data_IF_000201764562
#
_entry.id   IF_000201764562
#
_cell.length_a   1.000
_cell.length_b   1.000
_cell.length_c   1.000
_cell.angle_alpha   90.00
_cell.angle_beta   90.00
_cell.angle_gamma   90.00
#
_symmetry.space_group_name_H-M   'P 1'
#
loop_
_entity.id
_entity.type
_entity.pdbx_description
1 polymer ?
#
# COMPACT_ATOMS: atom_id res chain seq x y z
N UNK A 1 -0.13 -59.68 10.10
CA UNK A 1 -1.23 -58.11 9.90
C UNK A 1 -0.20 -57.06 10.06
N UNK A 2 0.02 -56.43 9.29
CA UNK A 2 0.81 -54.54 8.94
C UNK A 2 -0.01 -53.84 8.96
N UNK A 3 -0.32 -53.00 10.01
CA UNK A 3 -1.37 -51.97 10.51
C UNK A 3 -1.21 -51.10 9.43
N UNK A 4 -1.57 -50.56 8.21
CA UNK A 4 -1.29 -49.39 7.37
C UNK A 4 -1.79 -48.31 8.50
N UNK A 5 -0.35 -47.33 8.49
CA UNK A 5 -0.65 -46.21 9.66
C UNK A 5 -1.04 -45.03 8.02
N UNK A 6 -2.61 -44.52 8.54
CA UNK A 6 -3.24 -44.12 7.90
C UNK A 6 -2.93 -42.24 8.15
N UNK A 7 -1.81 -41.83 7.07
CA UNK A 7 -1.18 -40.50 7.61
C UNK A 7 -2.18 -39.45 7.17
N UNK A 8 -2.83 -39.18 8.38
CA UNK A 8 -3.58 -37.76 8.52
C UNK A 8 -3.00 -36.57 7.67
N UNK A 9 -3.78 -36.09 6.54
CA UNK A 9 -3.46 -34.96 6.16
C UNK A 9 -2.96 -33.68 6.84
N UNK A 10 -1.81 -33.28 7.09
CA UNK A 10 -1.57 -32.37 7.40
C UNK A 10 -1.70 -30.92 7.55
N UNK A 11 -2.45 -30.51 8.88
CA UNK A 11 -3.58 -28.90 8.47
C UNK A 11 -2.94 -27.98 7.99
N UNK A 12 -2.90 -27.13 7.27
CA UNK A 12 -2.17 -26.14 6.10
C UNK A 12 -2.08 -24.87 7.45
N UNK A 13 -1.26 -24.93 7.58
CA UNK A 13 -1.12 -23.74 9.02
C UNK A 13 -1.49 -22.27 8.72
N UNK A 14 -2.51 -22.15 9.52
CA UNK A 14 -3.08 -20.52 9.45
C UNK A 14 -1.90 -19.78 10.18
N UNK A 15 -0.92 -19.15 9.39
CA UNK A 15 0.12 -18.44 10.02
C UNK A 15 -0.26 -17.45 10.62
N UNK A 16 -0.22 -16.86 12.00
CA UNK A 16 -0.79 -15.97 12.84
C UNK A 16 0.27 -14.75 12.22
N UNK A 17 -0.93 -13.43 12.36
CA UNK A 17 -0.28 -11.88 12.19
C UNK A 17 0.74 -11.90 13.05
N UNK A 18 2.17 -11.96 12.68
CA UNK A 18 3.08 -11.12 12.60
C UNK A 18 2.88 -9.91 13.21
N UNK A 19 3.67 -9.61 15.05
CA UNK A 19 3.46 -8.40 15.62
C UNK A 19 3.75 -7.12 14.73
N UNK A 20 4.85 -7.21 13.56
CA UNK A 20 4.62 -6.33 12.46
C UNK A 20 3.85 -6.33 11.54
N UNK A 21 3.18 -7.08 10.88
CA UNK A 21 1.90 -7.07 10.33
C UNK A 21 0.73 -6.37 10.98
N UNK A 22 0.63 -6.29 12.67
CA UNK A 22 0.09 -5.68 13.62
C UNK A 22 0.16 -4.14 13.34
N UNK A 23 1.02 -3.93 13.44
CA UNK A 23 2.10 -2.83 13.17
C UNK A 23 1.85 -1.83 12.16
N UNK A 24 1.96 -2.57 11.58
CA UNK A 24 2.03 -1.62 9.89
C UNK A 24 0.31 -1.33 9.45
N UNK A 25 -0.26 -2.40 9.81
CA UNK A 25 -1.97 -2.24 9.98
C UNK A 25 -2.82 -1.06 10.64
N UNK A 26 -1.81 -0.49 11.99
CA UNK A 26 -2.37 0.81 13.02
C UNK A 26 -1.82 1.60 11.46
N UNK A 27 -0.59 1.77 11.31
CA UNK A 27 0.31 2.85 10.47
C UNK A 27 -0.88 2.74 9.29
N UNK A 28 -1.22 2.41 8.88
CA UNK A 28 -2.11 1.97 7.68
C UNK A 28 -3.74 2.80 8.20
N UNK A 29 -4.06 2.06 8.99
CA UNK A 29 -5.47 2.61 9.49
C UNK A 29 -5.50 3.64 9.75
N UNK A 30 -4.15 4.47 10.58
CA UNK A 30 -4.22 5.65 11.19
C UNK A 30 -3.67 6.94 9.95
N UNK A 31 -2.93 6.76 9.07
CA UNK A 31 -2.56 7.25 7.72
C UNK A 31 -3.98 7.25 6.72
N UNK A 32 -4.84 6.18 6.72
CA UNK A 32 -6.10 6.35 6.07
C UNK A 32 -7.25 7.36 6.38
N UNK A 33 -7.03 7.09 8.37
CA UNK A 33 -8.10 8.35 8.20
C UNK A 33 -7.91 9.56 8.33
N UNK A 34 -6.24 9.91 8.60
CA UNK A 34 -5.57 11.48 8.78
C UNK A 34 -6.07 11.86 7.31
N UNK A 35 -5.68 10.71 6.73
CA UNK A 35 -6.36 11.08 5.04
C UNK A 35 -7.29 11.72 4.62
N UNK A 36 -8.41 10.53 5.21
CA UNK A 36 -9.94 10.83 4.59
C UNK A 36 -10.05 12.02 5.69
N UNK A 37 -9.84 12.58 6.87
CA UNK A 37 -10.00 13.67 7.66
C UNK A 37 -9.60 14.99 6.82
N UNK A 38 -8.46 15.27 6.36
CA UNK A 38 -7.90 16.08 5.48
C UNK A 38 -8.55 16.09 3.94
N UNK A 39 -9.35 15.31 3.46
CA UNK A 39 -9.99 15.25 2.40
C UNK A 39 -11.38 16.05 2.77
N UNK A 40 -12.08 15.59 3.57
CA UNK A 40 -13.40 16.05 4.18
C UNK A 40 -12.99 17.69 4.52
N UNK A 41 -12.01 17.75 5.45
CA UNK A 41 -11.79 19.09 5.73
C UNK A 41 -11.79 20.38 4.19
N UNK A 42 -10.93 20.04 3.65
CA UNK A 42 -10.79 20.87 2.53
C UNK A 42 -11.63 20.13 1.31
N UNK A 43 -13.11 20.58 1.43
CA UNK A 43 -14.19 20.41 0.70
C UNK A 43 -14.54 21.55 -0.26
N UNK A 44 -14.35 22.95 1.01
CA UNK A 44 -14.20 24.10 0.27
C UNK A 44 -13.16 24.16 -1.27
N UNK A 45 -11.70 23.78 -1.54
CA UNK A 45 -10.75 23.44 -2.37
C UNK A 45 -11.11 22.71 -3.57
N UNK A 46 -11.89 21.83 -3.40
CA UNK A 46 -12.25 20.41 -4.44
C UNK A 46 -12.04 20.74 -5.95
N UNK A 47 -12.91 21.69 -6.14
CA UNK A 47 -13.04 22.16 -7.29
C UNK A 47 -11.73 23.19 -8.54
N UNK A 48 -10.57 23.04 -7.24
CA UNK A 48 -9.58 23.65 -7.72
C UNK A 48 -8.21 22.78 -7.86
N UNK A 49 -8.88 21.60 -7.64
CA UNK A 49 -7.82 20.24 -6.98
C UNK A 49 -7.67 19.76 -8.85
N UNK A 50 -7.01 19.70 -9.68
CA UNK A 50 -6.40 19.29 -10.77
C UNK A 50 -7.06 17.78 -10.60
N UNK A 51 -7.49 16.94 -11.50
CA UNK A 51 -8.15 15.24 -11.64
C UNK A 51 -6.87 14.54 -11.56
N UNK A 52 -5.67 14.54 -11.96
CA UNK A 52 -4.44 14.07 -12.27
C UNK A 52 -4.01 13.65 -10.04
N UNK A 53 -4.50 14.56 -9.53
CA UNK A 53 -4.59 14.81 -8.43
C UNK A 53 -5.55 13.46 -7.17
N UNK A 54 -6.47 14.14 -7.72
CA UNK A 54 -7.82 12.80 -7.01
C UNK A 54 -7.14 11.62 -7.73
N UNK A 55 -7.20 11.27 -8.91
CA UNK A 55 -6.59 10.14 -9.47
C UNK A 55 -5.75 8.99 -8.58
N UNK A 56 -4.08 10.09 -8.33
CA UNK A 56 -3.12 9.70 -7.73
C UNK A 56 -3.91 9.46 -6.13
N UNK A 57 -5.08 10.29 -5.40
CA UNK A 57 -5.15 10.73 -4.08
C UNK A 57 -6.09 9.00 -3.85
N UNK A 58 -7.09 8.74 -4.91
CA UNK A 58 -8.23 7.59 -4.87
C UNK A 58 -7.24 6.07 -5.06
N UNK A 59 -6.35 6.23 -5.73
CA UNK A 59 -5.32 4.97 -5.67
C UNK A 59 -4.87 4.87 -5.04
N UNK A 60 -4.06 5.89 -4.25
CA UNK A 60 -3.02 5.38 -2.66
C UNK A 60 -4.33 5.22 -1.83
N UNK A 61 -5.66 5.84 -1.71
CA UNK A 61 -6.38 5.61 -0.29
C UNK A 61 -6.76 4.23 -0.63
N UNK A 62 -7.07 3.66 -1.70
CA UNK A 62 -7.51 2.29 -1.90
C UNK A 62 -6.80 1.12 -1.62
N UNK A 63 -5.22 1.30 -2.01
CA UNK A 63 -4.29 0.66 -1.53
C UNK A 63 -4.16 0.66 0.10
N UNK A 64 -4.09 1.76 0.67
CA UNK A 64 -3.62 2.08 1.82
C UNK A 64 -5.26 1.42 3.03
N UNK A 65 -6.38 1.84 2.25
CA UNK A 65 -7.49 0.98 2.86
C UNK A 65 -7.43 -0.78 2.78
N UNK A 66 -7.10 -0.69 1.82
CA UNK A 66 -6.34 -2.63 1.45
C UNK A 66 -5.39 -3.18 2.38
N UNK A 67 -4.39 -2.56 2.80
CA UNK A 67 -3.30 -2.87 3.18
C UNK A 67 -3.94 -3.75 4.71
N UNK A 68 -4.50 -3.31 5.81
CA UNK A 68 -4.91 -3.59 6.51
C UNK A 68 -5.66 -5.28 6.78
N UNK A 69 -6.51 -5.06 5.62
CA UNK A 69 -7.43 -6.41 5.20
C UNK A 69 -6.41 -7.18 4.52
N UNK A 70 -5.01 -7.00 3.87
CA UNK A 70 -4.53 -8.10 3.14
C UNK A 70 -3.48 -8.64 4.53
N UNK A 71 -2.68 -7.49 5.14
CA UNK A 71 -2.24 -7.88 6.34
C UNK A 71 -2.69 -8.63 7.09
N UNK A 72 -3.87 -8.88 7.36
CA UNK A 72 -4.34 -9.56 8.80
C UNK A 72 -5.29 -10.76 8.25
N UNK A 73 -5.54 -11.18 7.45
CA UNK A 73 -6.48 -11.83 6.14
C UNK A 73 -5.85 -13.36 6.86
N UNK A 74 -6.11 -14.40 6.23
CA UNK A 74 -5.56 -15.51 6.01
C UNK A 74 -5.03 -15.66 4.80
N UNK A 75 -3.59 -16.03 4.55
CA UNK A 75 -2.53 -15.84 3.50
C UNK A 75 -2.86 -16.96 2.65
N UNK A 76 -2.71 -16.43 1.63
CA UNK A 76 -2.85 -17.57 0.27
C UNK A 76 -4.25 -17.76 -0.71
N UNK A 77 -5.55 -17.89 0.18
CA UNK A 77 -6.33 -18.41 0.29
C UNK A 77 -6.79 -17.28 -1.67
N UNK A 78 -8.05 -17.72 -1.73
CA UNK A 78 -8.83 -16.87 -3.48
C UNK A 78 -8.86 -15.53 -2.79
N UNK A 79 -9.15 -15.12 -2.10
CA UNK A 79 -9.53 -13.90 -1.39
C UNK A 79 -7.65 -13.01 -1.36
N UNK A 80 -7.71 -13.14 -0.68
CA UNK A 80 -5.99 -12.41 -0.25
C UNK A 80 -5.47 -12.52 -1.43
N UNK A 81 -5.14 -13.50 -2.59
CA UNK A 81 -4.75 -13.35 -4.09
C UNK A 81 -5.73 -12.19 -4.51
N UNK A 82 -7.01 -11.99 -5.15
CA UNK A 82 -7.33 -10.98 -5.42
C UNK A 82 -7.34 -9.28 -4.47
N UNK A 83 -7.16 -9.32 -3.44
CA UNK A 83 -7.14 -8.43 -2.37
C UNK A 83 -5.55 -7.68 -2.90
N UNK A 84 -4.46 -8.85 -2.99
CA UNK A 84 -3.49 -8.71 -3.55
C UNK A 84 -3.28 -7.97 -5.03
N UNK A 85 -4.18 -8.94 -5.98
CA UNK A 85 -3.66 -8.15 -7.54
C UNK A 85 -4.31 -6.77 -7.45
N UNK A 86 -5.40 -6.64 -6.41
CA UNK A 86 -5.94 -5.49 -6.45
C UNK A 86 -5.45 -3.96 -5.72
N UNK A 87 -4.76 -4.12 -4.70
CA UNK A 87 -3.65 -3.54 -4.04
C UNK A 87 -2.39 -3.44 -5.18
N UNK A 88 -2.14 -4.38 -5.54
CA UNK A 88 -0.55 -3.74 -6.73
C UNK A 88 -1.03 -3.23 -7.60
N UNK A 89 -2.48 -3.34 -8.34
CA UNK A 89 -2.84 -2.57 -9.35
C UNK A 89 -3.16 -0.75 -9.28
N UNK A 90 -3.72 -0.86 -7.72
CA UNK A 90 -3.41 0.56 -6.77
C UNK A 90 -2.06 1.11 -7.00
N UNK A 91 -1.07 0.42 -6.49
CA UNK A 91 0.26 0.71 -6.05
C UNK A 91 0.46 0.96 -7.30
N UNK A 92 0.66 0.30 -8.56
CA UNK A 92 1.40 0.96 -9.82
C UNK A 92 0.69 1.74 -10.57
N UNK A 93 -0.38 2.05 -10.60
CA UNK A 93 -1.55 3.24 -10.91
C UNK A 93 -1.37 5.01 -10.09
N UNK A 94 -0.99 4.08 -8.45
CA UNK A 94 -0.36 5.56 -7.64
C UNK A 94 1.02 6.09 -8.34
N UNK A 95 1.79 5.19 -7.98
CA UNK A 95 3.31 5.21 -8.56
C UNK A 95 3.50 6.12 -10.02
N UNK A 96 2.54 5.57 -11.21
CA UNK A 96 2.05 6.20 -12.32
C UNK A 96 1.89 7.47 -12.03
N UNK A 97 0.84 7.58 -11.68
CA UNK A 97 0.27 9.24 -11.81
C UNK A 97 1.18 10.18 -10.71
N UNK A 98 1.60 9.74 -9.69
CA UNK A 98 3.00 10.45 -8.89
C UNK A 98 4.07 11.27 -10.35
N UNK A 99 4.69 10.05 -11.04
CA UNK A 99 5.69 10.65 -11.83
C UNK A 99 5.01 11.84 -12.43
N UNK A 100 3.67 12.07 -13.01
CA UNK A 100 3.20 12.93 -14.01
C UNK A 100 2.93 14.04 -12.62
N UNK A 101 2.80 14.37 -10.93
CA UNK A 101 2.26 15.38 -10.52
C UNK A 101 3.78 16.35 -10.16
N UNK A 102 4.04 17.05 -11.13
CA UNK A 102 5.08 17.90 -10.94
C UNK A 102 4.97 18.82 -10.09
N UNK A 103 4.93 18.50 -8.59
CA UNK A 103 5.16 19.70 -7.76
C UNK A 103 6.30 20.54 -7.18
N UNK A 104 7.50 20.47 -7.90
CA UNK A 104 8.37 21.18 -8.14
C UNK A 104 9.17 21.98 -8.80
N UNK A 105 8.04 21.88 -9.94
CA UNK A 105 8.41 22.39 -11.59
C UNK A 105 9.41 21.64 -12.16
N UNK A 106 9.52 21.76 -13.65
CA UNK A 106 10.49 21.44 -14.58
C UNK A 106 11.89 21.06 -14.12
N UNK A 107 12.16 19.85 -13.94
CA UNK A 107 13.41 19.54 -13.10
C UNK A 107 14.13 19.23 -12.13
N UNK A 108 12.72 19.41 -11.26
CA UNK A 108 13.22 19.13 -9.73
C UNK A 108 12.93 17.88 -9.28
N UNK A 109 13.61 16.56 -9.09
CA UNK A 109 12.93 15.43 -8.64
C UNK A 109 12.86 15.48 -7.36
N UNK A 110 12.08 15.56 -6.70
CA UNK A 110 11.46 15.20 -5.65
C UNK A 110 11.34 14.20 -4.91
N UNK A 111 11.86 13.70 -3.55
CA UNK A 111 11.65 12.40 -2.55
C UNK A 111 10.78 11.50 -2.84
N UNK A 112 9.45 11.92 -3.43
CA UNK A 112 8.54 11.56 -4.05
C UNK A 112 8.64 10.95 -5.20
N UNK A 113 9.98 11.19 -6.31
CA UNK A 113 9.78 10.50 -7.46
C UNK A 113 10.57 9.12 -7.50
N UNK A 114 11.38 9.40 -6.21
CA UNK A 114 12.40 8.33 -6.08
C UNK A 114 11.60 7.50 -5.74
N UNK A 115 10.79 7.61 -4.79
CA UNK A 115 9.65 6.33 -3.96
C UNK A 115 8.86 5.75 -5.37
N UNK A 116 8.34 6.54 -6.39
CA UNK A 116 7.95 6.27 -6.98
C UNK A 116 8.67 5.48 -8.34
N UNK A 117 9.19 5.56 -8.39
CA UNK A 117 10.70 4.63 -9.23
C UNK A 117 10.91 3.24 -8.34
N UNK A 118 10.69 3.53 -6.97
CA UNK A 118 11.34 2.36 -6.33
C UNK A 118 9.44 1.64 -6.29
N UNK A 119 8.77 2.09 -6.04
CA UNK A 119 7.76 1.52 -6.14
C UNK A 119 7.41 0.51 -7.17
N UNK A 120 7.53 1.69 -8.84
CA UNK A 120 7.59 0.54 -10.04
C UNK A 120 8.66 -0.64 -10.42
N UNK A 121 9.23 -0.39 -9.61
CA UNK A 121 10.84 -1.97 -9.60
C UNK A 121 9.63 -2.62 -8.71
N UNK A 122 9.64 -2.42 -7.33
CA UNK A 122 9.31 -3.51 -6.22
C UNK A 122 7.77 -4.14 -6.77
N UNK A 123 7.13 -3.73 -7.57
CA UNK A 123 5.38 -4.39 -7.66
C UNK A 123 5.77 -5.05 -8.63
N UNK A 124 6.44 -5.45 -10.12
CA UNK A 124 6.98 -6.73 -10.48
C UNK A 124 7.80 -7.50 -9.40
N UNK A 125 8.30 -7.26 -8.56
CA UNK A 125 9.30 -8.50 -7.33
C UNK A 125 8.11 -8.91 -6.83
N UNK A 126 7.02 -8.48 -6.33
CA UNK A 126 5.99 -8.90 -5.07
C UNK A 126 5.23 -9.83 -6.49
N UNK A 127 4.91 -9.41 -7.46
CA UNK A 127 4.04 -10.37 -8.36
C UNK A 127 4.99 -11.58 -8.65
N UNK A 128 6.23 -11.34 -8.77
CA UNK A 128 7.39 -12.44 -9.49
C UNK A 128 7.22 -13.80 -8.27
N UNK A 129 7.54 -13.02 -6.94
CA UNK A 129 8.00 -13.82 -5.61
C UNK A 129 6.41 -14.08 -5.00
N UNK A 130 4.95 -13.82 -5.46
CA UNK A 130 4.18 -14.36 -5.38
C UNK A 130 3.95 -15.24 -6.56
N UNK A 131 4.14 -15.51 -8.06
CA UNK A 131 3.85 -16.65 -8.65
C UNK A 131 5.04 -17.72 -8.23
N UNK A 132 6.35 -17.37 -7.49
CA UNK A 132 7.46 -18.57 -7.91
C UNK A 132 6.90 -19.10 -6.24
N UNK A 133 6.01 -19.00 -5.60
CA UNK A 133 5.74 -19.08 -4.05
C UNK A 133 6.38 -18.96 -2.77
N UNK A 134 7.50 -17.84 -3.66
CA UNK A 134 8.64 -17.44 -2.19
C UNK A 134 7.84 -16.82 -1.36
N UNK A 135 7.33 -17.18 -0.34
CA UNK A 135 6.55 -16.70 0.90
C UNK A 135 7.79 -15.63 1.68
N UNK A 136 8.99 -15.99 1.90
CA UNK A 136 9.55 -15.01 2.51
C UNK A 136 10.06 -14.00 1.97
N UNK A 137 10.59 -13.78 0.44
CA UNK A 137 10.74 -12.87 -0.29
C UNK A 137 9.74 -11.89 -0.50
N UNK A 138 8.52 -12.26 -1.04
CA UNK A 138 7.04 -11.85 -1.10
C UNK A 138 6.81 -11.18 0.05
N UNK A 139 6.38 -11.84 0.90
CA UNK A 139 6.33 -10.67 2.22
C UNK A 139 6.92 -9.93 2.47
N UNK A 140 8.47 -10.20 2.90
CA UNK A 140 9.60 -9.12 3.09
C UNK A 140 9.30 -7.75 1.89
N UNK A 141 9.07 -8.21 0.35
CA UNK A 141 8.77 -7.14 -0.78
C UNK A 141 7.30 -6.11 -0.02
N UNK A 142 5.84 -6.98 0.14
CA UNK A 142 5.21 -6.31 0.68
C UNK A 142 4.85 -5.39 1.86
N UNK A 143 6.13 -5.79 2.88
CA UNK A 143 6.31 -5.13 4.19
C UNK A 143 7.03 -3.49 3.92
N UNK A 144 8.30 -3.69 2.62
CA UNK A 144 8.98 -3.32 2.43
C UNK A 144 8.15 -1.41 1.78
N UNK A 145 7.34 -2.68 0.55
CA UNK A 145 6.62 -1.46 0.03
C UNK A 145 5.80 -0.73 0.92
N UNK A 146 5.02 -1.13 2.32
CA UNK A 146 4.18 -0.78 2.98
C UNK A 146 4.32 0.59 3.97
N UNK A 147 5.86 -0.16 4.51
CA UNK A 147 6.71 0.87 5.11
C UNK A 147 6.96 2.14 4.10
N UNK A 148 7.78 2.02 2.88
CA UNK A 148 8.05 2.79 2.15
C UNK A 148 7.34 3.82 1.26
N UNK A 149 6.28 2.95 0.62
CA UNK A 149 5.67 3.46 -0.52
C UNK A 149 4.36 3.83 -0.13
N UNK A 150 3.91 3.59 1.42
CA UNK A 150 2.50 4.20 1.74
C UNK A 150 3.12 4.92 3.16
N UNK A 151 3.54 4.68 4.39
CA UNK A 151 3.59 5.06 5.30
C UNK A 151 4.70 6.28 5.31
N UNK A 152 6.12 5.95 4.66
CA UNK A 152 7.08 7.06 4.47
C UNK A 152 6.22 8.04 3.52
N UNK A 153 5.47 7.58 2.52
CA UNK A 153 5.33 8.58 1.46
C UNK A 153 3.88 9.52 1.94
N UNK A 154 3.04 8.81 2.78
CA UNK A 154 2.13 9.41 3.29
C UNK A 154 2.67 10.21 4.84
N UNK A 155 3.20 9.88 5.39
CA UNK A 155 4.17 10.77 6.41
C UNK A 155 4.59 11.97 5.16
N UNK A 156 4.78 12.03 4.06
CA UNK A 156 5.55 13.31 3.06
C UNK A 156 4.78 14.10 2.61
N UNK A 157 2.95 13.74 3.11
CA UNK A 157 2.16 14.22 2.42
C UNK A 157 1.63 15.11 2.97
N UNK A 158 1.89 15.34 4.81
CA UNK A 158 1.14 15.92 5.35
C UNK A 158 2.20 17.80 5.54
N UNK A 159 3.03 17.34 5.89
CA UNK A 159 4.09 18.73 6.31
C UNK A 159 4.52 18.93 4.99
N UNK A 160 5.11 20.72 5.51
CA UNK A 160 5.78 21.08 4.65
C UNK A 160 5.00 21.98 3.70
N UNK A 161 3.89 22.99 4.19
CA UNK A 161 2.25 23.25 3.25
C UNK A 161 2.07 22.89 2.32
N UNK A 162 1.86 21.22 2.44
CA UNK A 162 1.42 20.39 1.30
C UNK A 162 -0.25 20.51 0.92
N UNK A 163 -0.81 20.34 0.16
CA UNK A 163 -2.43 20.31 0.18
C UNK A 163 -2.90 19.49 1.44
N UNK A 164 -2.88 18.37 1.51
CA UNK A 164 -3.58 17.75 2.67
C UNK A 164 -3.22 18.32 3.88
N UNK A 165 -1.76 18.71 4.38
CA UNK A 165 -1.28 18.98 5.17
C UNK A 165 -2.21 20.30 5.71
N UNK A 166 -2.00 21.42 4.67
CA UNK A 166 -3.17 22.72 4.99
C UNK A 166 -4.96 22.52 5.00
N UNK A 167 -5.02 21.50 4.25
CA UNK A 167 -6.65 20.81 4.94
C UNK A 167 -6.43 20.28 6.40
N UNK A 168 -5.43 19.54 6.87
CA UNK A 168 -5.62 19.22 8.08
C UNK A 168 -5.52 19.95 9.02
N UNK A 169 -4.60 20.52 9.18
CA UNK A 169 -3.51 21.69 10.38
C UNK A 169 -4.26 23.33 9.90
N UNK A 170 -4.70 23.67 8.76
CA UNK A 170 -5.17 24.73 8.73
C UNK A 170 -6.93 25.27 9.10
#
# INVERSE_FOLDING_TARGET
MASAAHTAPHPVSVARPERIDRLLSIGAVILFGAAVAAVVRGHDQWRMVPVLIWAHLTTILVATALTPVMLLRVRGDRQHRTIGKVWITAMLATAITSLFIHVSGPGRFSVIHLLSFWTLFQVPLIWWTARHHNITRHRRAVHGMVLGALLVAGFFTFPFHRLLGNWLFG
#
